data_IF_138743413688
#
_entry.id   IF_138743413688
#
_cell.length_a   1.000
_cell.length_b   1.000
_cell.length_c   1.000
_cell.angle_alpha   90.00
_cell.angle_beta   90.00
_cell.angle_gamma   90.00
#
_symmetry.space_group_name_H-M   'P 1'
#
loop_
_entity.id
_entity.type
_entity.pdbx_description
1 polymer ?
#
# COMPACT_ATOMS: atom_id res chain seq x y z
N UNK A 1 -16.67 0.63 11.66
CA UNK A 1 -15.48 0.27 10.54
C UNK A 1 -14.54 -0.60 10.71
N UNK A 2 -13.69 -1.33 10.32
CA UNK A 2 -12.40 -2.30 9.92
C UNK A 2 -11.29 -2.17 9.08
N UNK A 3 -10.10 -2.50 9.47
CA UNK A 3 -9.18 -2.59 8.43
C UNK A 3 -9.71 -4.18 7.62
N UNK A 4 -8.84 -4.23 6.69
CA UNK A 4 -8.57 -5.30 5.77
C UNK A 4 -8.31 -6.61 6.34
N UNK A 5 -7.31 -6.24 7.29
CA UNK A 5 -7.19 -7.19 8.78
C UNK A 5 -7.98 -7.54 9.63
N UNK A 6 -9.04 -6.89 9.95
CA UNK A 6 -10.35 -7.40 10.72
C UNK A 6 -9.74 -6.23 12.45
N UNK A 7 -9.32 -5.54 11.96
CA UNK A 7 -8.68 -4.57 12.93
C UNK A 7 -9.92 -3.75 13.28
N UNK A 8 -10.00 -3.41 14.51
CA UNK A 8 -11.05 -1.75 14.61
C UNK A 8 -9.94 -0.46 13.76
N UNK A 9 -10.55 0.43 13.11
CA UNK A 9 -10.18 1.43 12.40
C UNK A 9 -10.13 2.41 13.54
N UNK A 10 -9.07 2.80 13.77
CA UNK A 10 -8.29 3.95 14.74
C UNK A 10 -7.12 4.84 14.29
N UNK A 11 -7.41 5.92 14.28
CA UNK A 11 -6.18 6.88 13.90
C UNK A 11 -5.14 6.74 15.03
N UNK A 12 -3.78 6.29 15.02
CA UNK A 12 -3.05 5.98 15.95
C UNK A 12 -1.67 6.38 15.70
N UNK A 13 -0.71 7.04 16.30
CA UNK A 13 0.44 8.07 15.80
C UNK A 13 1.26 7.83 17.16
N UNK A 14 2.85 7.31 16.71
CA UNK A 14 4.07 7.08 17.77
C UNK A 14 4.81 8.17 16.99
N UNK A 15 5.81 8.68 18.21
CA UNK A 15 6.57 9.34 18.07
C UNK A 15 7.85 9.57 18.92
N UNK A 16 8.70 9.17 17.85
CA UNK A 16 10.43 9.17 18.43
C UNK A 16 11.11 10.02 18.41
N UNK A 17 12.11 10.46 18.90
CA UNK A 17 13.19 11.33 18.58
C UNK A 17 14.75 10.39 18.64
N UNK A 18 15.43 11.56 17.60
CA UNK A 18 16.85 10.83 16.70
C UNK A 18 17.52 12.91 16.61
N UNK A 19 18.56 11.77 16.56
CA UNK A 19 19.85 12.52 16.26
C UNK A 19 20.51 12.80 14.98
N UNK A 20 20.33 11.70 13.66
CA UNK A 20 20.67 11.15 13.07
C UNK A 20 19.94 10.94 11.62
N UNK A 21 19.35 11.90 11.17
CA UNK A 21 18.25 11.41 10.04
C UNK A 21 18.36 11.17 9.00
N UNK A 22 19.72 11.19 8.52
CA UNK A 22 20.67 10.68 7.54
C UNK A 22 20.67 9.42 7.46
N UNK A 23 21.48 8.69 8.65
CA UNK A 23 21.50 7.34 8.71
C UNK A 23 19.97 6.93 9.04
N UNK A 24 19.04 7.12 9.81
CA UNK A 24 17.98 6.62 9.43
C UNK A 24 17.33 6.29 8.27
N UNK A 25 17.68 7.78 7.41
CA UNK A 25 17.32 7.23 6.13
C UNK A 25 17.87 6.33 5.02
N UNK A 26 19.56 5.98 5.48
CA UNK A 26 19.99 5.26 4.38
C UNK A 26 19.43 3.61 5.07
N UNK A 27 19.25 3.39 6.90
CA UNK A 27 19.15 2.14 7.07
C UNK A 27 17.53 2.12 6.36
N UNK A 28 16.62 2.87 6.46
CA UNK A 28 15.18 2.58 5.97
C UNK A 28 15.22 1.89 4.37
N UNK A 29 15.91 3.21 3.95
CA UNK A 29 15.92 2.62 2.25
C UNK A 29 16.23 1.27 2.22
N UNK A 30 17.49 1.28 2.82
CA UNK A 30 18.33 -0.56 2.71
C UNK A 30 17.57 -1.73 2.91
N UNK A 31 16.28 -1.50 4.06
CA UNK A 31 15.22 -2.42 4.20
C UNK A 31 14.49 -2.81 3.52
N UNK A 32 14.00 -2.08 2.49
CA UNK A 32 13.39 -2.51 1.00
C UNK A 32 11.63 -2.61 1.17
N UNK A 33 11.22 -2.00 2.56
CA UNK A 33 9.87 -2.10 3.07
C UNK A 33 9.41 -1.03 3.21
N UNK A 34 9.96 0.05 2.89
CA UNK A 34 9.58 1.38 2.98
C UNK A 34 9.80 2.07 2.11
N UNK A 35 8.69 3.26 1.56
CA UNK A 35 8.83 3.96 -0.04
C UNK A 35 9.88 5.36 0.23
N UNK A 36 10.95 4.99 0.27
CA UNK A 36 12.37 5.60 0.26
C UNK A 36 13.31 5.29 -0.86
N UNK A 37 13.67 6.11 -2.08
CA UNK A 37 14.46 6.04 -2.81
C UNK A 37 15.12 7.16 -2.87
N UNK A 38 15.83 7.05 -3.82
CA UNK A 38 16.98 8.47 -4.56
C UNK A 38 15.96 9.40 -4.67
N UNK A 39 15.26 9.31 -5.34
CA UNK A 39 14.00 10.67 -5.86
C UNK A 39 13.33 11.17 -4.89
N UNK A 40 13.00 10.64 -3.93
CA UNK A 40 12.53 11.19 -2.79
C UNK A 40 13.28 12.39 -2.19
N UNK A 41 12.66 14.01 -2.58
CA UNK A 41 13.08 14.99 -1.83
C UNK A 41 12.48 15.45 -0.89
N UNK A 42 13.12 16.25 0.21
CA UNK A 42 12.66 16.58 1.51
C UNK A 42 11.76 18.05 0.88
N UNK A 43 10.72 18.27 1.84
CA UNK A 43 9.57 19.09 1.66
C UNK A 43 10.51 20.47 2.75
N UNK A 44 9.79 21.88 1.81
CA UNK A 44 11.00 22.89 2.41
C UNK A 44 10.89 22.81 3.48
N UNK A 45 10.35 22.46 4.58
CA UNK A 45 11.14 22.36 6.19
C UNK A 45 11.61 21.06 6.59
N UNK A 46 12.23 20.53 5.97
CA UNK A 46 13.28 19.40 6.02
C UNK A 46 12.52 17.86 6.13
N UNK A 47 11.49 17.72 6.28
CA UNK A 47 11.11 16.62 6.62
C UNK A 47 10.66 15.65 5.33
N UNK A 48 11.23 14.22 5.50
CA UNK A 48 10.92 13.31 4.61
C UNK A 48 9.36 12.90 4.61
N UNK A 49 8.68 12.47 3.98
CA UNK A 49 7.48 11.56 3.73
C UNK A 49 7.82 10.14 3.39
N UNK A 50 7.64 9.29 3.95
CA UNK A 50 7.33 7.88 3.38
C UNK A 50 6.48 7.10 3.47
N UNK A 51 5.89 5.55 3.21
CA UNK A 51 5.18 4.69 3.50
C UNK A 51 5.91 3.70 4.17
N UNK A 52 5.57 3.00 4.83
CA UNK A 52 5.89 1.32 5.40
C UNK A 52 4.88 0.10 4.88
N UNK A 53 5.14 -0.70 3.95
CA UNK A 53 4.44 -1.51 3.19
C UNK A 53 4.66 -2.66 4.00
N UNK A 54 3.43 -3.84 3.36
CA UNK A 54 3.43 -4.86 3.61
C UNK A 54 4.19 -5.52 3.69
N UNK A 55 5.28 -6.80 3.45
CA UNK A 55 5.91 -7.68 3.52
C UNK A 55 5.30 -9.10 3.28
N UNK A 56 4.04 -9.37 3.63
CA UNK A 56 3.88 -11.24 3.73
C UNK A 56 3.60 -11.37 2.48
N UNK A 57 3.74 -12.42 2.02
CA UNK A 57 3.26 -12.84 0.66
C UNK A 57 1.68 -13.04 0.39
N UNK A 58 1.13 -13.74 1.55
CA UNK A 58 0.18 -14.00 1.35
C UNK A 58 -1.20 -12.70 1.97
N UNK A 59 -0.39 -11.48 1.53
CA UNK A 59 -1.28 -10.23 2.36
C UNK A 59 -0.72 -9.70 0.53
N UNK A 60 -0.81 -9.88 -0.38
CA UNK A 60 -1.27 -9.26 -1.49
C UNK A 60 -2.81 -9.27 -2.23
N UNK A 61 -2.91 -7.92 -1.64
CA UNK A 61 -4.64 -7.98 -1.83
C UNK A 61 -5.15 -7.94 -3.42
N UNK A 62 -6.30 -8.35 -3.54
CA UNK A 62 -6.84 -7.85 -4.73
C UNK A 62 -7.36 -6.53 -5.02
N UNK A 63 -7.10 -5.78 -3.96
CA UNK A 63 -7.49 -4.35 -3.74
C UNK A 63 -6.49 -3.66 -3.77
N UNK A 64 -5.22 -3.96 -3.87
CA UNK A 64 -3.50 -3.39 -4.42
C UNK A 64 -3.34 -4.02 -5.24
N UNK A 65 -3.61 -4.08 -6.83
CA UNK A 65 -3.03 -5.08 -7.64
C UNK A 65 -2.13 -4.38 -8.27
N UNK A 66 -1.34 -2.88 -7.97
CA UNK A 66 -0.12 -2.35 -7.94
C UNK A 66 0.29 -2.13 -6.76
N UNK A 67 1.84 -2.42 -5.99
CA UNK A 67 2.12 -1.51 -5.18
C UNK A 67 2.35 -2.26 -4.18
N UNK A 68 2.94 -2.39 -2.85
CA UNK A 68 2.43 -2.82 -1.52
C UNK A 68 1.48 -2.26 -0.87
N UNK A 69 0.68 -2.74 -0.21
CA UNK A 69 -0.42 -2.30 1.02
C UNK A 69 0.38 -1.33 2.00
N UNK A 70 -0.17 -0.02 1.89
CA UNK A 70 0.14 0.99 3.01
C UNK A 70 0.25 0.57 4.38
N UNK A 71 0.86 0.12 5.45
CA UNK A 71 0.74 -0.16 6.49
C UNK A 71 0.61 0.96 7.46
N UNK A 72 1.19 1.70 7.21
CA UNK A 72 1.96 2.95 7.95
C UNK A 72 2.56 4.12 7.37
N UNK A 73 1.95 5.39 7.66
CA UNK A 73 2.69 6.53 6.77
C UNK A 73 3.46 7.03 8.09
N UNK A 74 4.64 7.71 7.46
CA UNK A 74 6.11 7.86 7.96
C UNK A 74 6.73 9.82 7.93
N UNK A 75 6.93 10.26 9.07
CA UNK A 75 7.73 11.79 8.28
C UNK A 75 8.52 11.46 9.09
N UNK A 76 9.91 11.41 8.63
CA UNK A 76 11.31 12.02 9.47
C UNK A 76 11.35 13.70 9.34
N UNK A 77 11.48 13.79 10.28
CA UNK A 77 11.87 15.43 10.59
C UNK A 77 13.42 15.53 11.01
N UNK A 78 13.70 16.90 11.06
CA UNK A 78 15.45 16.84 11.13
C UNK A 78 16.07 16.07 12.26
N UNK A 79 14.67 16.01 13.54
CA UNK A 79 14.87 15.68 14.98
C UNK A 79 13.86 14.72 15.39
N UNK A 80 12.72 14.34 14.22
CA UNK A 80 11.66 13.33 15.05
C UNK A 80 11.52 12.72 13.88
N UNK A 81 10.70 11.15 14.47
CA UNK A 81 9.78 10.52 13.83
C UNK A 81 8.50 9.79 13.93
N UNK A 82 7.85 10.42 13.01
CA UNK A 82 6.89 9.83 12.96
C UNK A 82 5.93 8.96 12.37
N UNK A 83 5.31 7.82 13.40
CA UNK A 83 4.53 7.08 12.58
C UNK A 83 3.38 7.43 12.99
N UNK A 84 1.84 7.07 11.54
CA UNK A 84 0.70 7.37 11.62
C UNK A 84 0.41 5.97 11.00
N UNK A 85 -0.61 4.93 11.73
CA UNK A 85 -1.77 4.28 11.39
C UNK A 85 -2.91 3.84 11.37
N UNK A 86 -3.40 3.08 10.63
CA UNK A 86 -4.95 2.82 10.67
C UNK A 86 -5.73 2.02 11.55
N UNK A 87 -4.58 1.44 12.50
CA UNK A 87 -4.87 0.41 13.47
C UNK A 87 -3.94 0.30 14.58
N UNK A 88 -3.74 0.16 16.43
CA UNK A 88 -2.87 -0.22 16.89
C UNK A 88 -2.35 -0.66 16.67
N UNK A 89 -2.63 -2.38 16.01
CA UNK A 89 -1.67 -3.22 15.87
C UNK A 89 -0.81 -2.98 14.30
N UNK A 90 -0.67 -2.41 13.36
CA UNK A 90 0.32 -1.26 12.75
C UNK A 90 0.62 -0.35 13.25
N UNK A 91 0.46 -0.15 14.04
CA UNK A 91 1.39 0.77 14.64
C UNK A 91 2.41 0.36 15.24
N UNK A 92 1.60 -0.96 16.33
CA UNK A 92 3.02 -1.76 16.95
C UNK A 92 3.77 -2.42 15.93
N UNK A 93 3.11 -2.90 15.69
CA UNK A 93 4.36 -4.03 14.19
C UNK A 93 5.36 -2.74 13.58
N UNK A 94 4.76 -1.47 13.69
CA UNK A 94 5.72 -0.55 12.24
C UNK A 94 6.80 -0.28 13.70
N UNK A 95 6.46 0.27 14.64
CA UNK A 95 7.31 0.46 16.19
C UNK A 95 8.28 -0.56 16.46
N UNK A 96 8.35 -2.07 16.36
CA UNK A 96 8.97 -3.12 16.41
C UNK A 96 9.55 -3.27 15.29
N UNK A 97 8.81 -2.83 13.97
CA UNK A 97 10.24 -2.86 12.75
C UNK A 97 11.41 -1.92 12.92
N UNK A 98 10.94 -0.45 13.57
CA UNK A 98 11.73 0.55 13.38
C UNK A 98 12.95 0.20 14.73
N UNK A 99 12.16 -0.27 15.90
CA UNK A 99 12.91 -0.48 16.73
C UNK A 99 14.38 -1.80 16.70
N UNK A 100 14.00 -2.33 15.21
CA UNK A 100 14.69 -3.93 15.26
C UNK A 100 15.93 -3.24 14.11
N UNK A 101 14.99 -2.37 13.45
CA UNK A 101 16.39 -1.59 12.58
C UNK A 101 17.43 -0.51 13.05
N UNK A 102 16.76 0.75 13.93
CA UNK A 102 17.71 1.39 14.37
C UNK A 102 18.37 1.48 15.46
N UNK A 103 17.44 0.48 16.49
CA UNK A 103 17.63 0.52 18.03
C UNK A 103 17.94 1.77 18.78
N UNK A 104 19.16 1.95 19.21
CA UNK A 104 19.30 3.24 19.78
C UNK A 104 19.33 4.23 18.96
N UNK A 105 19.42 4.55 18.41
CA UNK A 105 19.07 5.77 17.13
C UNK A 105 17.53 6.44 17.20
N UNK A 106 16.46 5.46 18.00
CA UNK A 106 15.43 6.38 18.09
C UNK A 106 15.16 5.91 19.58
N UNK A 107 14.54 6.99 19.79
CA UNK A 107 13.71 6.97 21.27
C UNK A 107 12.11 6.81 21.48
N UNK A 108 11.68 6.73 22.06
CA UNK A 108 10.53 6.53 21.60
C UNK A 108 9.77 7.76 22.86
N UNK A 109 9.10 8.34 22.23
CA UNK A 109 8.92 9.76 23.05
C UNK A 109 7.40 9.59 23.95
N UNK A 110 6.57 8.61 23.05
CA UNK A 110 4.78 8.54 23.38
C UNK A 110 4.14 8.09 21.99
N UNK A 111 3.11 7.49 22.53
CA UNK A 111 1.78 7.03 21.08
C UNK A 111 0.67 8.24 21.90
N UNK A 112 0.26 8.46 20.70
CA UNK A 112 -1.22 8.61 20.81
C UNK A 112 -2.36 7.54 19.94
N UNK A 113 -3.15 7.56 20.71
CA UNK A 113 -4.58 7.01 20.26
C UNK A 113 -5.35 7.88 20.00
N UNK A 114 -6.27 8.38 18.64
CA UNK A 114 -7.54 8.95 18.50
C UNK A 114 -8.65 8.29 17.87
N UNK A 115 -9.82 8.22 18.13
CA UNK A 115 -10.61 8.17 16.89
C UNK A 115 -10.51 9.32 16.09
N UNK A 116 -11.33 8.04 14.88
CA UNK A 116 -11.28 8.45 13.59
C UNK A 116 -11.75 9.77 13.14
N UNK A 117 -13.24 9.78 14.43
CA UNK A 117 -13.92 11.12 14.25
C UNK A 117 -13.10 12.50 14.77
N UNK A 118 -12.01 12.28 15.83
CA UNK A 118 -11.05 13.62 16.27
C UNK A 118 -10.18 13.75 15.47
N UNK A 119 -9.65 12.45 14.89
CA UNK A 119 -8.70 12.91 13.77
C UNK A 119 -8.93 14.14 12.78
N UNK A 120 -10.26 13.72 12.32
CA UNK A 120 -11.03 14.15 10.79
C UNK A 120 -11.24 15.68 11.51
N UNK A 121 -11.00 15.98 12.42
CA UNK A 121 -11.36 17.54 13.11
C UNK A 121 -9.91 18.55 13.43
N UNK A 122 -9.51 17.72 13.45
CA UNK A 122 -7.63 18.48 14.31
C UNK A 122 -6.84 17.77 12.66
N UNK A 123 -7.21 17.43 11.91
CA UNK A 123 -6.18 17.52 10.46
C UNK A 123 -5.71 19.03 9.95
N UNK A 124 -4.29 19.05 10.23
CA UNK A 124 -3.71 20.19 9.49
C UNK A 124 -4.71 19.70 7.88
N UNK A 125 -4.62 20.49 6.97
CA UNK A 125 -4.36 19.93 5.51
C UNK A 125 -2.83 19.23 5.48
N UNK A 126 -3.13 17.87 5.40
CA UNK A 126 -2.09 17.06 4.35
C UNK A 126 -1.51 18.30 3.28
N UNK A 127 -0.57 17.93 3.03
CA UNK A 127 -0.12 18.50 1.76
C UNK A 127 -0.70 17.03 0.82
N UNK A 128 -1.44 18.31 -0.31
CA UNK A 128 -2.28 17.54 -0.92
C UNK A 128 -1.24 15.85 -1.80
N UNK A 129 -2.44 15.05 -1.97
CA UNK A 129 -1.52 13.72 -2.75
C UNK A 129 -0.82 14.62 -3.59
N UNK A 130 0.47 14.70 -4.10
CA UNK A 130 1.48 15.40 -5.13
C UNK A 130 0.47 14.78 -6.59
N UNK A 131 0.05 16.01 -6.77
CA UNK A 131 -1.62 15.18 -8.43
C UNK A 131 -0.10 14.06 -9.09
N UNK A 132 -0.76 12.63 -8.73
CA UNK A 132 -0.03 11.28 -9.05
C UNK A 132 0.43 12.05 -10.33
N UNK A 133 1.75 11.97 -10.73
CA UNK A 133 2.48 12.13 -11.87
C UNK A 133 2.09 10.92 -13.03
N UNK A 134 1.23 11.07 -13.74
CA UNK A 134 0.95 10.13 -14.56
C UNK A 134 1.14 9.88 -15.40
N UNK A 135 2.33 8.62 -15.43
CA UNK A 135 3.73 8.25 -16.06
C UNK A 135 3.30 8.48 -17.54
N UNK A 136 3.95 8.48 -18.49
CA UNK A 136 3.67 8.71 -19.76
C UNK A 136 2.98 7.66 -20.35
N UNK A 137 2.02 7.55 -21.16
CA UNK A 137 0.85 6.81 -21.63
C UNK A 137 1.58 5.54 -22.18
N UNK A 138 3.08 5.52 -22.56
CA UNK A 138 3.45 4.01 -22.87
C UNK A 138 3.52 3.30 -21.82
N UNK A 139 4.25 4.28 -20.82
CA UNK A 139 4.99 3.23 -19.05
C UNK A 139 3.50 3.23 -18.57
N UNK A 140 2.37 3.30 -18.66
CA UNK A 140 0.52 2.89 -18.09
C UNK A 140 0.40 1.87 -19.13
N UNK A 141 0.43 1.92 -20.41
CA UNK A 141 0.47 0.57 -21.12
C UNK A 141 1.00 -0.75 -20.81
N UNK A 142 2.50 -0.34 -20.68
CA UNK A 142 3.51 -1.15 -20.65
C UNK A 142 3.16 -2.26 -18.85
N UNK A 143 3.09 -1.08 -17.84
CA UNK A 143 2.62 -1.03 -16.48
C UNK A 143 1.17 -1.87 -16.67
N UNK A 144 0.16 -1.91 -17.55
CA UNK A 144 -1.19 -2.76 -17.59
C UNK A 144 -0.56 -3.73 -18.02
N UNK A 145 -0.10 -4.52 -19.08
CA UNK A 145 0.69 -4.88 -19.57
C UNK A 145 1.26 -6.26 -18.73
N UNK A 146 2.21 -5.74 -17.59
CA UNK A 146 2.91 -6.60 -16.59
C UNK A 146 1.79 -6.84 -15.66
N UNK A 147 1.05 -6.00 -15.33
CA UNK A 147 0.00 -6.26 -14.10
C UNK A 147 -1.02 -7.46 -14.45
N UNK A 148 -1.74 -7.75 -15.54
CA UNK A 148 -2.48 -8.05 -16.27
C UNK A 148 -1.70 -9.64 -16.14
N UNK A 149 -0.58 -9.59 -16.79
CA UNK A 149 0.61 -10.95 -16.97
C UNK A 149 0.63 -11.36 -15.55
N UNK A 150 0.73 -10.66 -14.65
CA UNK A 150 0.82 -10.97 -13.13
C UNK A 150 0.01 -11.97 -12.79
N UNK A 151 -1.27 -10.97 -12.85
CA UNK A 151 -2.86 -11.21 -12.15
C UNK A 151 -3.42 -12.80 -12.64
N UNK A 152 -2.99 -13.36 -13.90
CA UNK A 152 -3.35 -14.49 -14.45
C UNK A 152 -2.02 -15.75 -13.84
N UNK A 153 -1.16 -15.14 -13.74
CA UNK A 153 0.15 -15.97 -13.19
C UNK A 153 -0.02 -16.24 -11.40
N UNK A 154 -0.63 -15.22 -11.15
CA UNK A 154 -0.69 -15.45 -9.19
C UNK A 154 -1.57 -16.49 -8.83
N UNK A 155 -1.62 -16.98 -7.54
CA UNK A 155 -2.46 -17.82 -7.03
C UNK A 155 -3.80 -16.52 -6.30
N UNK A 156 -5.30 -17.24 -6.69
CA UNK A 156 -5.92 -16.27 -6.11
C UNK A 156 -6.68 -17.33 -4.96
N UNK A 157 -6.84 -17.03 -3.94
CA UNK A 157 -7.63 -17.88 -2.89
C UNK A 157 -8.94 -17.65 -2.86
N UNK A 158 -9.41 -16.89 -3.99
CA UNK A 158 -11.40 -17.46 -4.25
C UNK A 158 -11.19 -18.25 -5.64
N UNK A 159 -10.20 -18.70 -6.36
CA UNK A 159 -10.11 -19.86 -7.11
C UNK A 159 -9.31 -21.14 -6.29
N UNK A 160 -9.68 -21.18 -5.10
CA UNK A 160 -9.06 -22.38 -4.29
C UNK A 160 -7.70 -22.48 -4.27
N UNK A 161 -7.19 -20.62 -4.51
CA UNK A 161 -5.30 -20.87 -4.57
C UNK A 161 -4.61 -21.42 -5.62
N UNK A 162 -5.71 -21.71 -6.62
CA UNK A 162 -5.08 -21.63 -8.14
C UNK A 162 -5.04 -20.59 -8.87
N UNK A 163 -4.10 -20.42 -10.04
CA UNK A 163 -4.11 -19.06 -10.71
C UNK A 163 -5.41 -19.30 -11.82
N UNK A 164 -5.40 -18.08 -12.45
CA UNK A 164 -6.37 -18.02 -13.39
C UNK A 164 -5.96 -19.09 -14.33
N UNK A 165 -4.51 -19.11 -15.23
CA UNK A 165 -4.48 -19.95 -16.37
C UNK A 165 -4.41 -21.22 -15.85
N UNK A 166 -4.92 -21.63 -14.18
CA UNK A 166 -4.79 -23.03 -14.01
C UNK A 166 -6.21 -23.38 -13.75
N UNK A 167 -7.31 -22.68 -13.08
CA UNK A 167 -8.72 -22.65 -13.14
C UNK A 167 -9.38 -22.80 -14.47
N UNK A 168 -8.98 -21.78 -15.45
CA UNK A 168 -9.84 -22.06 -16.88
C UNK A 168 -9.25 -23.89 -17.14
N UNK A 169 -8.83 -24.61 -17.13
CA UNK A 169 -8.81 -25.52 -17.42
C UNK A 169 -9.97 -26.74 -17.62
N UNK A 170 -11.14 -26.35 -16.26
CA UNK A 170 -11.99 -26.62 -16.45
C UNK A 170 -13.20 -25.90 -16.54
N UNK A 171 -14.95 -26.14 -16.94
CA UNK A 171 -15.75 -25.51 -16.69
C UNK A 171 -16.12 -24.93 -15.53
N UNK A 172 -16.02 -24.98 -14.25
CA UNK A 172 -16.51 -24.37 -13.17
C UNK A 172 -15.63 -23.44 -12.63
N UNK A 173 -14.26 -24.06 -13.11
CA UNK A 173 -13.03 -22.69 -13.07
C UNK A 173 -12.80 -22.26 -13.89
N UNK A 174 -13.64 -22.03 -14.84
CA UNK A 174 -13.76 -20.80 -16.26
C UNK A 174 -15.14 -19.86 -15.60
N UNK A 175 -16.17 -20.47 -15.06
CA UNK A 175 -17.38 -19.56 -14.53
C UNK A 175 -16.52 -18.56 -13.73
N UNK A 176 -15.73 -19.57 -12.40
CA UNK A 176 -15.27 -18.63 -11.25
C UNK A 176 -14.49 -17.44 -11.49
N UNK A 177 -13.48 -17.22 -12.83
CA UNK A 177 -12.32 -16.66 -13.21
C UNK A 177 -13.51 -15.28 -14.00
N UNK A 178 -14.36 -15.86 -14.47
CA UNK A 178 -15.40 -14.87 -15.27
C UNK A 178 -15.72 -13.61 -14.11
N UNK A 179 -16.11 -14.73 -13.02
CA UNK A 179 -16.83 -14.01 -11.87
C UNK A 179 -16.07 -12.90 -11.47
N UNK A 180 -14.88 -13.44 -11.16
CA UNK A 180 -14.21 -12.99 -10.22
C UNK A 180 -13.53 -11.61 -11.64
N UNK A 181 -13.51 -11.63 -12.16
CA UNK A 181 -13.84 -10.58 -13.56
C UNK A 181 -14.31 -9.44 -12.88
N UNK A 182 -15.69 -9.48 -13.30
CA UNK A 182 -17.00 -9.09 -13.05
C UNK A 182 -16.69 -8.18 -12.05
N UNK A 183 -16.53 -8.91 -10.55
CA UNK A 183 -16.07 -7.80 -9.42
C UNK A 183 -15.00 -7.27 -9.41
N UNK A 184 -14.39 -7.83 -10.01
CA UNK A 184 -13.13 -6.50 -10.40
C UNK A 184 -13.56 -5.51 -10.79
N UNK A 185 -14.26 -5.70 -12.14
CA UNK A 185 -15.09 -4.45 -12.72
C UNK A 185 -15.64 -3.53 -12.15
N UNK A 186 -16.46 -4.32 -11.35
CA UNK A 186 -17.26 -3.45 -10.44
C UNK A 186 -16.83 -2.58 -9.88
N UNK A 187 -16.08 -2.91 -9.16
CA UNK A 187 -15.08 -2.13 -7.70
C UNK A 187 -14.43 -0.81 -8.56
N UNK A 188 -13.68 -1.05 -9.68
CA UNK A 188 -12.74 0.03 -10.58
C UNK A 188 -14.11 0.71 -10.57
N UNK A 189 -15.21 0.60 -11.31
CA UNK A 189 -16.33 1.68 -11.03
C UNK A 189 -16.55 2.45 -9.88
N UNK A 190 -16.69 1.96 -8.89
CA UNK A 190 -16.75 2.81 -7.80
C UNK A 190 -15.81 3.74 -7.73
N UNK A 191 -14.52 2.94 -7.89
CA UNK A 191 -12.87 3.73 -7.45
C UNK A 191 -12.42 4.86 -8.49
N UNK A 192 -13.00 4.65 -10.14
CA UNK A 192 -12.93 5.45 -11.12
C UNK A 192 -13.69 6.88 -11.01
N UNK A 193 -14.21 7.10 -9.31
CA UNK A 193 -14.58 8.36 -9.11
C UNK A 193 -13.89 9.08 -8.76
N UNK A 194 -12.91 8.65 -7.81
CA UNK A 194 -12.01 9.36 -7.26
C UNK A 194 -10.62 9.39 -7.90
N UNK A 195 -9.91 10.97 -8.13
CA UNK A 195 -9.02 11.47 -8.48
C UNK A 195 -7.44 10.47 -8.59
N UNK A 196 -6.97 10.27 -9.70
CA UNK A 196 -5.53 9.83 -9.71
C UNK A 196 -5.95 7.77 -9.96
N UNK A 197 -6.95 7.47 -9.75
CA UNK A 197 -7.07 6.04 -9.63
C UNK A 197 -6.75 4.59 -10.95
N UNK A 198 -5.64 4.53 -11.25
CA UNK A 198 -5.13 3.83 -11.71
C UNK A 198 -6.17 2.33 -12.47
N UNK A 199 -6.38 1.96 -13.12
CA UNK A 199 -7.65 1.00 -13.32
C UNK A 199 -7.70 0.29 -14.81
N UNK A 200 -6.81 -1.02 -14.60
CA UNK A 200 -6.46 -1.83 -15.90
C UNK A 200 -8.22 -2.30 -15.98
N UNK A 201 -7.62 -2.75 -17.55
CA UNK A 201 -8.56 -3.52 -18.58
C UNK A 201 -8.84 -4.79 -18.22
N UNK A 202 -9.08 -5.56 -17.46
CA UNK A 202 -9.54 -6.59 -17.00
C UNK A 202 -10.25 -7.62 -18.33
N UNK A 203 -10.84 -6.35 -19.38
CA UNK A 203 -11.45 -7.22 -20.89
C UNK A 203 -10.07 -8.52 -21.27
N UNK A 204 -8.83 -7.74 -21.21
CA UNK A 204 -7.73 -7.95 -22.01
C UNK A 204 -7.33 -9.33 -20.95
N UNK A 205 -7.71 -9.71 -20.07
CA UNK A 205 -7.58 -10.78 -19.37
C UNK A 205 -8.03 -12.26 -20.17
N UNK A 206 -9.18 -11.72 -20.25
CA UNK A 206 -10.38 -12.71 -20.92
C UNK A 206 -9.82 -13.08 -22.62
N UNK A 207 -8.97 -12.22 -22.70
CA UNK A 207 -8.25 -12.80 -24.36
C UNK A 207 -6.91 -13.58 -23.90
N UNK A 208 -6.04 -13.02 -22.90
CA UNK A 208 -5.16 -14.07 -22.74
C UNK A 208 -5.50 -15.04 -22.18
N UNK A 209 -6.77 -15.78 -21.50
CA UNK A 209 -7.39 -16.80 -21.28
C UNK A 209 -7.97 -17.51 -21.86
N UNK A 210 -8.24 -17.52 -23.24
CA UNK A 210 -9.25 -17.49 -24.57
C UNK A 210 -10.17 -17.96 -23.70
N UNK A 211 -10.87 -16.63 -23.10
CA UNK A 211 -12.61 -16.59 -22.48
C UNK A 211 -13.15 -15.75 -23.59
N UNK A 212 -13.09 -15.47 -24.50
CA UNK A 212 -13.75 -14.89 -25.27
C UNK A 212 -15.00 -15.78 -25.95
#
# INVERSE_FOLDING_TARGET
MVTPEGDALVFTNAHYQHTAPDEIRQILKKAGDFSIDDDLEPEPDGSLHFAWFETRPEARSLHAPIGRRVLANLTLNPTTLEVEAMSQQRLDNCCQRLEQLLGDRIHLVGTKAKSVSQALRESKPRPEPREPVMPPPEVVVELEEKMLRQWIDDSIPALGGLTPREAVKTPEGRQRVLELIDEVEQMQKKMRKAPGVFAPDYRKVKKMLGLE
#
